data_IF_406753778331
#
_entry.id   IF_406753778331
#
_cell.length_a   1.000
_cell.length_b   1.000
_cell.length_c   1.000
_cell.angle_alpha   90.00
_cell.angle_beta   90.00
_cell.angle_gamma   90.00
#
_symmetry.space_group_name_H-M   'P 1'
#
loop_
_entity.id
_entity.type
_entity.pdbx_description
1 polymer ?
#
# COMPACT_ATOMS: atom_id res chain seq x y z
N UNK A 1 -4.93 1.19 3.23
CA UNK A 1 -6.18 1.79 2.40
C UNK A 1 -7.25 1.38 3.06
N UNK A 2 -8.10 0.17 2.16
CA UNK A 2 -9.19 -0.51 2.56
C UNK A 2 -9.35 -0.84 3.93
N UNK A 3 -8.42 -1.36 4.58
CA UNK A 3 -8.23 -2.44 5.90
C UNK A 3 -8.70 -0.31 6.80
N UNK A 4 -7.57 -0.07 6.31
CA UNK A 4 -7.48 1.51 7.36
C UNK A 4 -8.98 2.12 7.31
N UNK A 5 -9.27 2.40 5.65
CA UNK A 5 -10.59 3.57 5.84
C UNK A 5 -11.95 2.61 7.10
N UNK A 6 -11.88 1.11 6.94
CA UNK A 6 -12.97 0.41 7.54
C UNK A 6 -12.64 0.73 8.65
N UNK A 7 -11.60 0.30 9.29
CA UNK A 7 -11.15 -0.14 10.75
C UNK A 7 -10.71 1.28 11.35
N UNK A 8 -10.55 2.46 10.93
CA UNK A 8 -10.02 3.56 11.52
C UNK A 8 -11.21 4.21 11.10
N UNK A 9 -12.23 4.26 9.91
CA UNK A 9 -13.04 5.78 9.44
C UNK A 9 -14.50 4.60 9.87
N UNK A 10 -14.86 3.39 10.25
CA UNK A 10 -15.84 2.27 10.57
C UNK A 10 -16.53 2.71 9.34
N UNK A 11 -16.31 2.52 8.51
CA UNK A 11 -16.92 2.78 7.06
C UNK A 11 -17.32 1.24 6.66
N UNK A 12 -18.36 1.02 5.94
CA UNK A 12 -18.95 -0.47 5.50
C UNK A 12 -17.79 -0.60 3.80
N UNK A 13 -17.77 -1.85 3.85
CA UNK A 13 -17.16 -2.11 2.42
C UNK A 13 -18.28 -1.96 1.55
N UNK A 14 -18.92 -1.60 1.22
CA UNK A 14 -19.92 -0.79 0.30
C UNK A 14 -19.37 0.25 -0.11
N UNK A 15 -19.22 1.30 1.48
CA UNK A 15 -18.63 2.56 0.89
C UNK A 15 -17.43 2.83 0.18
N UNK A 16 -16.27 1.78 1.10
CA UNK A 16 -15.30 1.74 0.77
C UNK A 16 -14.92 1.71 -1.20
N UNK A 17 -15.78 0.14 -1.59
CA UNK A 17 -15.34 0.17 -2.62
C UNK A 17 -16.12 1.31 -3.39
N UNK A 18 -17.15 2.07 -3.66
CA UNK A 18 -17.31 3.55 -3.82
C UNK A 18 -16.44 4.36 -4.05
N UNK A 19 -15.87 4.76 -2.88
CA UNK A 19 -14.47 5.77 -2.75
C UNK A 19 -13.40 5.48 -3.20
N UNK A 20 -13.14 3.96 -3.60
CA UNK A 20 -11.69 3.43 -4.27
C UNK A 20 -11.94 2.93 -5.45
N UNK A 21 -13.58 3.04 -6.15
CA UNK A 21 -13.86 2.46 -7.80
C UNK A 21 -13.71 0.58 -7.88
N UNK A 22 -13.63 0.20 -6.81
CA UNK A 22 -13.29 -0.78 -6.91
C UNK A 22 -14.83 -1.75 -6.95
N UNK A 23 -14.96 -3.49 -7.12
CA UNK A 23 -16.21 -4.08 -6.12
C UNK A 23 -15.92 -3.99 -4.92
N UNK A 24 -17.36 -4.01 -3.84
CA UNK A 24 -17.19 -5.01 -2.65
C UNK A 24 -16.39 -5.85 -2.42
N UNK A 25 -16.58 -6.64 -3.57
CA UNK A 25 -16.17 -8.15 -3.57
C UNK A 25 -14.31 -7.84 -3.56
N UNK A 26 -14.04 -7.38 -4.11
CA UNK A 26 -12.32 -6.72 -3.99
C UNK A 26 -11.98 -6.56 -2.86
N UNK A 27 -12.82 -5.29 -2.12
CA UNK A 27 -12.85 -5.34 -1.04
C UNK A 27 -12.54 -5.90 0.23
N UNK A 28 -13.29 -7.15 0.09
CA UNK A 28 -13.76 -7.98 1.09
C UNK A 28 -12.29 -8.94 1.04
N UNK A 29 -11.79 -9.26 -0.41
CA UNK A 29 -10.43 -9.72 -0.56
C UNK A 29 -9.19 -8.86 0.13
N UNK A 30 -9.22 -7.87 0.14
CA UNK A 30 -8.02 -7.09 0.79
C UNK A 30 -8.68 -6.89 2.14
N UNK A 31 -8.98 -7.12 2.44
CA UNK A 31 -9.59 -6.59 3.84
C UNK A 31 -9.21 -7.79 4.63
N UNK A 32 -9.26 -9.37 4.34
CA UNK A 32 -9.67 -10.45 4.53
C UNK A 32 -8.16 -11.21 4.22
N UNK A 33 -7.12 -10.12 3.81
CA UNK A 33 -5.40 -10.50 3.70
C UNK A 33 -5.82 -11.85 2.45
N UNK A 34 -6.74 -12.03 1.86
CA UNK A 34 -6.54 -12.64 0.43
C UNK A 34 -6.12 -11.72 -0.58
N UNK A 35 -5.51 -11.00 -0.62
CA UNK A 35 -4.53 -10.56 -1.74
C UNK A 35 -3.90 -9.24 -0.87
N UNK A 36 -3.37 -8.71 -1.60
CA UNK A 36 -1.94 -7.61 -0.56
C UNK A 36 -1.22 -7.82 0.34
N UNK A 37 -1.29 -9.61 0.53
CA UNK A 37 -0.33 -9.77 2.16
C UNK A 37 1.15 -10.32 1.99
N UNK A 38 1.74 -10.37 0.92
CA UNK A 38 3.13 -10.30 0.11
C UNK A 38 4.22 -9.79 1.03
N UNK A 39 4.00 -8.67 1.00
CA UNK A 39 4.70 -7.78 2.16
C UNK A 39 3.85 -6.89 3.55
N UNK A 40 4.59 -7.47 4.38
CA UNK A 40 3.85 -7.07 5.68
C UNK A 40 4.64 -5.48 5.54
N UNK A 41 3.74 -4.61 6.08
CA UNK A 41 3.77 -3.17 5.72
C UNK A 41 3.17 -2.39 6.87
N UNK A 42 2.53 -3.29 7.98
CA UNK A 42 1.66 -2.87 8.94
C UNK A 42 2.71 -2.65 10.34
N UNK A 43 3.78 -3.13 10.19
CA UNK A 43 4.15 -3.03 11.43
C UNK A 43 5.80 -1.67 11.23
N UNK A 44 5.63 -0.93 9.92
CA UNK A 44 6.43 0.09 9.73
C UNK A 44 5.46 1.69 9.66
N UNK A 45 6.08 2.40 10.87
CA UNK A 45 5.04 3.26 10.94
C UNK A 45 5.11 4.48 10.17
N UNK A 46 6.16 4.68 9.46
CA UNK A 46 6.86 5.50 8.25
C UNK A 46 5.59 5.34 6.94
N UNK A 47 5.50 4.05 6.72
CA UNK A 47 4.63 3.59 5.65
C UNK A 47 3.26 3.63 5.77
N UNK A 48 2.59 3.61 7.40
CA UNK A 48 1.55 3.20 8.20
C UNK A 48 1.06 5.39 7.83
N UNK A 49 1.67 5.95 8.45
CA UNK A 49 1.60 7.24 8.09
C UNK A 49 1.66 8.24 6.58
N UNK A 50 2.11 7.61 5.69
CA UNK A 50 1.85 7.91 3.93
C UNK A 50 0.47 7.45 3.52
N UNK A 51 0.54 6.11 3.76
CA UNK A 51 -1.15 5.40 3.69
C UNK A 51 -2.48 6.00 5.07
N UNK A 52 -2.30 6.71 6.13
CA UNK A 52 -3.15 7.57 6.51
C UNK A 52 -3.56 8.72 5.88
N UNK A 53 -2.13 9.43 5.30
CA UNK A 53 -2.42 10.72 4.68
C UNK A 53 -2.97 10.60 3.40
N UNK A 54 -2.64 9.15 2.21
CA UNK A 54 -3.48 9.29 1.51
C UNK A 54 -4.81 8.70 1.59
N UNK A 55 -5.67 8.41 2.82
CA UNK A 55 -6.74 7.57 2.98
C UNK A 55 -7.54 9.26 3.19
N UNK A 56 -6.70 10.49 3.88
CA UNK A 56 -7.18 11.19 4.49
C UNK A 56 -7.84 12.51 3.08
N UNK A 57 -6.65 12.43 2.51
CA UNK A 57 -7.33 13.18 0.76
C UNK A 57 -8.30 12.31 0.32
N UNK A 58 -8.32 11.09 0.31
CA UNK A 58 -9.19 10.70 -0.51
C UNK A 58 -11.39 10.59 0.15
N UNK A 59 -10.62 10.72 1.86
CA UNK A 59 -12.22 11.13 2.46
C UNK A 59 -12.71 12.65 2.18
N UNK A 60 -11.89 12.96 2.73
CA UNK A 60 -12.11 14.80 2.85
C UNK A 60 -11.71 15.90 2.12
N UNK A 61 -11.00 15.89 0.78
CA UNK A 61 -10.23 16.74 0.19
C UNK A 61 -11.06 16.50 -1.06
N UNK A 62 -10.96 17.84 -1.82
CA UNK A 62 -11.49 17.88 -3.12
C UNK A 62 -11.20 17.49 -4.55
N UNK A 63 -12.59 17.03 -5.21
CA UNK A 63 -11.68 16.13 -6.37
C UNK A 63 -10.19 16.72 -7.38
N UNK A 64 -9.65 17.54 -7.43
CA UNK A 64 -8.39 17.76 -7.86
C UNK A 64 -7.05 17.25 -7.70
N UNK A 65 -6.92 16.97 -6.26
CA UNK A 65 -6.01 16.30 -5.76
C UNK A 65 -5.26 14.82 -6.64
N UNK A 66 -5.35 14.57 -7.83
CA UNK A 66 -5.14 13.38 -8.13
C UNK A 66 -3.31 13.43 -8.20
N UNK A 67 -2.81 14.68 -8.25
CA UNK A 67 -1.22 14.19 -8.06
C UNK A 67 -1.16 14.30 -6.62
N UNK A 68 -1.20 14.58 -5.76
CA UNK A 68 -1.17 14.97 -4.49
C UNK A 68 -0.98 13.00 -3.73
N UNK A 69 -2.37 12.72 -4.11
CA UNK A 69 -2.25 10.63 -4.16
C UNK A 69 -1.27 10.48 -4.90
N UNK A 70 -0.81 10.52 -6.22
CA UNK A 70 -0.04 10.12 -6.45
C UNK A 70 1.76 10.69 -6.00
N UNK A 71 1.44 11.18 -5.56
CA UNK A 71 3.18 11.91 -5.21
C UNK A 71 2.90 11.25 -3.73
N UNK A 72 2.57 10.43 -2.65
CA UNK A 72 2.67 9.75 -1.50
C UNK A 72 2.22 8.16 -2.16
N UNK A 73 1.67 7.86 -3.34
CA UNK A 73 1.73 6.73 -3.50
C UNK A 73 3.41 6.21 -4.20
N UNK A 74 3.83 7.45 -4.78
CA UNK A 74 5.30 7.18 -5.08
C UNK A 74 6.39 7.15 -3.93
N UNK A 75 5.89 8.20 -2.92
CA UNK A 75 6.59 8.22 -1.81
C UNK A 75 6.39 6.61 -0.82
N UNK A 76 5.40 6.46 -0.84
CA UNK A 76 5.34 5.19 -0.20
C UNK A 76 6.09 3.84 -0.74
N UNK A 77 6.09 4.01 -2.26
CA UNK A 77 6.82 3.14 -2.93
C UNK A 77 7.96 2.88 -2.94
N UNK A 78 8.89 4.21 -2.79
CA UNK A 78 10.09 4.60 -2.57
C UNK A 78 10.48 3.80 -1.10
N UNK A 79 9.59 4.20 -0.22
CA UNK A 79 10.04 3.90 1.20
C UNK A 79 10.09 2.53 1.34
N UNK A 80 9.48 1.74 0.54
CA UNK A 80 8.89 -0.03 0.78
C UNK A 80 10.09 -0.38 0.38
N UNK A 81 10.97 -0.27 -0.87
CA UNK A 81 11.72 -0.14 -1.53
C UNK A 81 13.11 -0.12 -0.55
N UNK A 82 13.27 0.97 -0.34
CA UNK A 82 15.02 1.60 0.62
C UNK A 82 14.65 0.79 1.88
N UNK A 83 13.50 0.63 2.58
CA UNK A 83 13.58 0.20 3.56
C UNK A 83 13.89 -1.69 3.13
N UNK A 84 13.98 -1.89 1.95
CA UNK A 84 13.89 -3.46 1.78
C UNK A 84 12.96 -4.48 1.81
N UNK A 85 11.90 -3.82 2.54
CA UNK A 85 10.65 -4.81 2.72
C UNK A 85 9.76 -5.54 1.52
N UNK A 86 10.09 -5.25 0.07
CA UNK A 86 10.43 -5.74 -0.78
C UNK A 86 11.12 -7.18 -1.33
N UNK A 87 12.62 -7.24 -0.35
CA UNK A 87 13.39 -7.96 -0.45
C UNK A 87 12.99 -9.42 -0.43
N UNK A 88 12.65 -9.46 0.60
CA UNK A 88 11.96 -10.42 0.82
C UNK A 88 11.28 -11.69 -0.31
N UNK A 89 10.25 -10.61 -0.87
CA UNK A 89 9.86 -11.22 -2.02
C UNK A 89 10.46 -11.58 -3.57
N UNK A 90 11.53 -10.50 -3.66
CA UNK A 90 12.45 -10.22 -4.68
C UNK A 90 13.43 -11.66 -4.42
N UNK A 91 13.76 -11.97 -3.45
CA UNK A 91 15.01 -13.27 -3.31
C UNK A 91 13.87 -14.41 -3.47
N UNK A 92 12.92 -14.93 -3.20
CA UNK A 92 11.77 -15.88 -3.75
C UNK A 92 11.95 -16.18 -5.50
N UNK A 93 12.31 -15.05 -6.47
CA UNK A 93 11.97 -15.01 -7.79
C UNK A 93 13.56 -14.95 -8.12
N UNK A 94 14.02 -15.21 -7.69
CA UNK A 94 15.87 -14.96 -7.93
C UNK A 94 16.99 -16.34 -7.72
N UNK A 95 17.16 -16.08 -8.41
CA UNK A 95 18.30 -17.54 -8.32
C UNK A 95 18.81 -17.37 -6.67
N UNK A 96 19.29 -18.39 -5.75
CA UNK A 96 20.28 -17.73 -4.88
C UNK A 96 21.49 -16.79 -4.79
N UNK A 97 22.11 -17.04 -6.01
CA UNK A 97 23.62 -16.70 -6.30
C UNK A 97 23.22 -15.34 -6.40
N UNK A 98 21.77 -14.47 -6.79
CA UNK A 98 22.13 -13.37 -7.39
C UNK A 98 21.26 -12.64 -6.30
N UNK A 99 20.30 -13.49 -5.29
CA UNK A 99 20.15 -12.77 -3.99
C UNK A 99 21.09 -11.54 -3.38
N UNK A 100 22.24 -12.14 -3.06
CA UNK A 100 23.19 -11.69 -2.29
C UNK A 100 23.44 -10.43 -3.23
N UNK A 101 23.61 -10.10 -4.00
CA UNK A 101 24.26 -8.96 -5.25
C UNK A 101 23.01 -7.84 -5.26
N UNK A 102 21.60 -8.03 -4.98
CA UNK A 102 21.10 -7.44 -5.24
C UNK A 102 20.82 -5.98 -4.95
N UNK A 103 20.89 -4.97 -5.73
CA UNK A 103 20.95 -3.38 -5.35
C UNK A 103 19.42 -3.04 -5.79
N UNK A 104 18.96 -3.18 -6.70
CA UNK A 104 17.54 -2.51 -7.35
C UNK A 104 16.58 -2.16 -6.48
N UNK A 105 16.13 -1.92 -5.52
CA UNK A 105 15.67 -1.54 -4.35
C UNK A 105 16.17 -0.35 -3.57
N UNK A 106 17.60 -0.19 -4.04
CA UNK A 106 18.17 0.98 -3.61
C UNK A 106 18.65 1.91 -4.73
N UNK A 107 18.97 1.38 -6.11
CA UNK A 107 18.83 2.16 -6.90
C UNK A 107 17.67 2.76 -7.13
N UNK A 108 17.69 4.01 -7.56
CA UNK A 108 16.65 5.40 -7.70
C UNK A 108 15.06 4.87 -8.29
#
# INVERSE_FOLDING_TARGET
MARTIIEKHGMKEKQVAEILGLSQSAISRYTKKNRGNIITIENVPEVQKLIDQMVHLLLYEKPNQTTEILDLLCQTCSLIRKKGLMCKLCHKKVRENQAEICEFCRSN
#
